data_IF_610069909042
#
_entry.id   IF_610069909042
#
_cell.length_a   1.000
_cell.length_b   1.000
_cell.length_c   1.000
_cell.angle_alpha   90.00
_cell.angle_beta   90.00
_cell.angle_gamma   90.00
#
_symmetry.space_group_name_H-M   'P 1'
#
loop_
_entity.id
_entity.type
_entity.pdbx_description
1 polymer ?
#
# COMPACT_ATOMS: atom_id res chain seq x y z
N UNK A 1 57.90 -20.22 -3.42
CA UNK A 1 57.97 -18.80 -3.24
C UNK A 1 58.14 -18.21 -4.18
N UNK A 2 56.74 -17.35 -4.63
CA UNK A 2 56.92 -15.76 -4.82
C UNK A 2 55.50 -15.29 -4.28
N UNK A 3 56.27 -14.33 -3.41
CA UNK A 3 55.00 -13.24 -2.53
C UNK A 3 55.23 -12.15 -3.61
N UNK A 4 54.37 -11.75 -4.49
CA UNK A 4 53.81 -10.71 -4.96
C UNK A 4 52.33 -10.12 -4.71
N UNK A 5 52.41 -9.02 -4.35
CA UNK A 5 51.26 -8.03 -4.62
C UNK A 5 50.51 -7.80 -3.33
N UNK A 6 51.00 -6.63 -2.42
CA UNK A 6 50.84 -5.84 -1.40
C UNK A 6 50.09 -4.73 -1.70
N UNK A 7 48.72 -4.94 -2.50
CA UNK A 7 48.17 -3.62 -2.53
C UNK A 7 47.51 -3.22 -1.48
N UNK A 8 48.42 -1.89 -1.40
CA UNK A 8 47.66 -1.30 0.22
C UNK A 8 46.48 0.23 -0.47
N UNK A 9 45.49 -0.25 -0.29
CA UNK A 9 44.52 0.71 -0.54
C UNK A 9 44.36 1.54 0.99
N UNK A 10 45.04 2.72 1.10
CA UNK A 10 44.54 3.38 2.19
C UNK A 10 43.47 4.67 1.68
N UNK A 11 42.31 3.82 2.58
CA UNK A 11 40.95 5.23 2.45
C UNK A 11 40.39 4.86 4.20
N UNK A 12 40.57 5.33 4.83
CA UNK A 12 39.55 5.72 6.10
C UNK A 12 39.16 4.55 6.77
N UNK A 13 39.52 3.83 7.95
CA UNK A 13 38.73 3.58 8.86
C UNK A 13 38.50 2.14 8.85
N UNK A 14 39.04 1.67 9.41
CA UNK A 14 39.69 -0.04 9.95
C UNK A 14 40.40 -1.12 9.23
N UNK A 15 41.38 -1.25 9.84
CA UNK A 15 42.62 -1.65 9.23
C UNK A 15 41.85 -2.90 9.46
N UNK A 16 41.35 -4.25 8.89
CA UNK A 16 41.37 -5.69 8.63
C UNK A 16 42.12 -5.98 7.81
N UNK A 17 43.38 -6.65 8.43
CA UNK A 17 44.22 -7.47 7.32
C UNK A 17 43.62 -8.71 7.14
N UNK A 18 43.56 -9.13 5.58
CA UNK A 18 43.64 -10.79 5.31
C UNK A 18 44.61 -11.29 5.03
N UNK A 19 45.05 -12.33 5.85
CA UNK A 19 45.81 -13.19 4.75
C UNK A 19 45.46 -14.11 4.02
N UNK A 20 45.69 -14.43 3.25
CA UNK A 20 44.97 -15.60 2.14
C UNK A 20 46.23 -16.58 1.94
N UNK A 21 46.25 -17.57 2.56
CA UNK A 21 46.90 -18.46 2.50
C UNK A 21 46.74 -19.82 1.06
N UNK A 22 47.03 -19.33 -0.25
CA UNK A 22 46.41 -20.90 -0.79
C UNK A 22 47.50 -21.75 -1.02
N UNK A 23 46.83 -23.01 -0.65
CA UNK A 23 47.70 -24.14 -0.33
C UNK A 23 47.27 -24.53 -1.53
N UNK A 24 48.11 -25.45 -2.84
CA UNK A 24 48.15 -26.35 -3.76
C UNK A 24 48.50 -27.24 -3.45
N UNK A 25 47.40 -27.97 -3.32
CA UNK A 25 47.86 -29.79 -2.80
C UNK A 25 47.89 -30.06 -4.82
N UNK A 26 48.87 -31.12 -4.52
CA UNK A 26 49.17 -31.29 -5.85
C UNK A 26 48.81 -32.64 -5.45
N UNK A 27 47.79 -33.59 -6.21
CA UNK A 27 47.23 -35.28 -5.97
C UNK A 27 47.80 -36.22 -6.48
N UNK A 28 48.45 -37.15 -6.10
CA UNK A 28 49.36 -37.77 -6.79
C UNK A 28 48.02 -38.50 -7.99
N UNK A 29 48.72 -38.72 -9.46
CA UNK A 29 48.17 -39.55 -10.49
C UNK A 29 47.11 -40.49 -9.95
N UNK A 30 46.08 -40.91 -10.30
CA UNK A 30 45.27 -41.91 -9.86
C UNK A 30 45.69 -42.82 -10.76
N UNK A 31 45.70 -44.63 -10.48
CA UNK A 31 45.97 -45.44 -11.42
C UNK A 31 44.74 -45.63 -12.47
N UNK A 32 45.52 -46.25 -12.94
CA UNK A 32 44.94 -46.42 -14.32
C UNK A 32 43.27 -47.44 -13.98
N UNK A 33 42.15 -47.27 -14.66
CA UNK A 33 41.25 -47.48 -14.60
C UNK A 33 40.91 -49.57 -15.41
N UNK A 34 41.38 -50.64 -14.61
CA UNK A 34 41.31 -52.15 -14.45
C UNK A 34 40.12 -52.35 -15.59
N UNK A 35 40.57 -52.76 -16.68
CA UNK A 35 39.09 -53.28 -17.42
C UNK A 35 38.83 -54.39 -17.15
N UNK A 36 37.93 -54.27 -15.95
CA UNK A 36 36.88 -55.75 -16.01
C UNK A 36 36.14 -55.98 -16.86
N UNK A 37 36.22 -57.65 -17.52
CA UNK A 37 35.12 -57.99 -18.53
C UNK A 37 34.23 -58.02 -17.55
N UNK A 38 33.15 -57.40 -18.35
CA UNK A 38 31.90 -57.09 -17.97
C UNK A 38 30.69 -58.56 -18.65
N UNK A 39 30.82 -59.28 -16.98
CA UNK A 39 30.12 -60.54 -17.68
C UNK A 39 28.18 -59.90 -18.10
N UNK A 40 27.64 -60.78 -19.09
CA UNK A 40 26.45 -60.31 -19.67
C UNK A 40 25.40 -60.32 -18.55
N UNK A 41 24.87 -58.99 -17.96
CA UNK A 41 23.56 -58.87 -17.18
C UNK A 41 22.90 -59.93 -17.69
N UNK A 42 22.12 -60.56 -16.54
CA UNK A 42 20.72 -60.58 -17.04
C UNK A 42 19.79 -59.89 -17.25
N UNK A 43 19.16 -59.89 -18.57
CA UNK A 43 18.03 -58.98 -18.87
C UNK A 43 16.60 -59.36 -18.13
N UNK A 44 17.35 -58.43 -16.82
CA UNK A 44 15.37 -57.67 -16.19
C UNK A 44 14.67 -57.05 -17.28
N UNK A 45 13.67 -57.69 -17.16
CA UNK A 45 12.18 -57.28 -18.01
C UNK A 45 11.88 -55.28 -17.09
N UNK A 46 12.03 -54.54 -17.73
CA UNK A 46 11.73 -53.30 -17.36
C UNK A 46 10.33 -52.89 -16.48
N UNK A 47 10.15 -52.52 -15.20
CA UNK A 47 9.16 -52.49 -13.99
C UNK A 47 7.40 -52.15 -15.26
N UNK A 48 6.33 -52.12 -14.96
CA UNK A 48 5.31 -51.87 -15.71
C UNK A 48 5.27 -50.53 -15.19
N UNK A 49 4.69 -49.24 -15.96
CA UNK A 49 4.54 -47.67 -16.08
C UNK A 49 4.01 -48.09 -14.72
N UNK A 50 4.26 -46.48 -13.63
CA UNK A 50 3.63 -46.38 -12.54
C UNK A 50 2.32 -45.92 -12.96
N UNK A 51 1.16 -45.95 -12.14
CA UNK A 51 -0.47 -45.26 -12.40
C UNK A 51 -0.39 -43.95 -12.86
N UNK A 52 -0.94 -43.75 -13.50
CA UNK A 52 -1.44 -42.48 -13.67
C UNK A 52 -1.67 -41.64 -12.56
N UNK A 53 -0.50 -40.07 -12.53
CA UNK A 53 -0.63 -39.85 -10.65
C UNK A 53 -1.86 -39.10 -11.07
N UNK A 54 -3.13 -38.96 -9.91
CA UNK A 54 -4.14 -37.99 -10.11
C UNK A 54 -3.74 -36.66 -10.93
N UNK A 55 -4.57 -36.06 -11.52
CA UNK A 55 -4.45 -34.71 -11.71
C UNK A 55 -4.41 -33.81 -10.53
N UNK A 56 -3.51 -32.90 -10.28
CA UNK A 56 -3.66 -32.05 -9.68
C UNK A 56 -5.19 -31.18 -9.46
N UNK A 57 -5.62 -31.51 -8.31
CA UNK A 57 -7.32 -30.91 -7.81
C UNK A 57 -7.23 -29.34 -8.17
N UNK A 58 -7.51 -28.29 -9.08
CA UNK A 58 -7.84 -27.42 -9.38
C UNK A 58 -7.48 -26.33 -8.23
N UNK A 59 -6.71 -25.45 -8.65
CA UNK A 59 -6.14 -24.48 -7.92
C UNK A 59 -7.48 -24.07 -7.18
N UNK A 60 -7.55 -23.51 -5.81
CA UNK A 60 -8.94 -22.58 -5.24
C UNK A 60 -8.58 -21.18 -5.92
N UNK A 61 -9.49 -21.30 -6.18
CA UNK A 61 -9.96 -19.84 -7.01
C UNK A 61 -9.03 -18.67 -6.24
N UNK A 62 -8.35 -17.37 -7.11
CA UNK A 62 -7.72 -15.91 -6.54
C UNK A 62 -8.79 -15.60 -5.65
N UNK A 63 -8.54 -15.62 -4.30
CA UNK A 63 -9.54 -14.60 -3.51
C UNK A 63 -9.73 -13.40 -4.21
N UNK A 64 -10.93 -12.84 -4.10
CA UNK A 64 -11.18 -11.35 -4.80
C UNK A 64 -10.22 -10.49 -4.07
N UNK A 65 -9.29 -9.87 -5.16
CA UNK A 65 -8.12 -8.50 -4.64
C UNK A 65 -9.01 -7.42 -3.69
N UNK A 66 -8.67 -6.82 -2.81
CA UNK A 66 -9.15 -5.80 -1.65
C UNK A 66 -9.38 -4.37 -2.89
N UNK A 67 -10.56 -3.95 -2.75
CA UNK A 67 -10.91 -2.87 -3.76
C UNK A 67 -10.71 -1.88 -2.80
N UNK A 68 -10.22 -0.52 -3.74
CA UNK A 68 -10.34 0.41 -2.79
C UNK A 68 -11.18 1.40 -3.35
N UNK A 69 -12.13 2.02 -2.27
CA UNK A 69 -13.25 2.84 -2.72
C UNK A 69 -12.88 3.99 -2.42
N UNK A 70 -13.05 4.98 -3.29
CA UNK A 70 -12.59 6.67 -2.82
C UNK A 70 -14.01 7.48 -2.89
N UNK A 71 -14.40 8.17 -1.83
CA UNK A 71 -15.66 9.25 -2.23
C UNK A 71 -15.09 10.62 -1.79
N UNK A 72 -15.79 11.66 -2.75
CA UNK A 72 -15.10 12.65 -2.50
C UNK A 72 -16.72 13.83 -1.91
N UNK A 73 -16.56 14.07 -0.86
CA UNK A 73 -17.41 15.39 -0.17
C UNK A 73 -17.48 16.41 -0.09
N UNK A 74 -18.33 17.38 -0.65
CA UNK A 74 -17.80 18.67 -0.77
C UNK A 74 -18.00 19.39 0.56
N UNK A 75 -17.05 19.96 1.28
CA UNK A 75 -17.40 20.54 2.47
C UNK A 75 -18.23 21.41 2.37
N UNK A 76 -18.87 22.29 1.45
CA UNK A 76 -20.02 23.40 1.74
C UNK A 76 -21.29 22.42 2.04
N UNK A 77 -20.97 21.39 1.91
CA UNK A 77 -22.49 20.59 1.63
C UNK A 77 -22.67 20.25 2.80
N UNK A 78 -21.37 19.56 3.31
CA UNK A 78 -21.14 18.95 5.05
C UNK A 78 -20.87 19.70 6.76
N UNK A 79 -20.62 21.32 5.98
CA UNK A 79 -20.15 22.09 7.12
C UNK A 79 -20.45 23.60 6.52
N UNK A 80 -21.31 24.03 8.01
CA UNK A 80 -20.53 25.58 7.78
C UNK A 80 -19.76 26.31 7.91
N UNK A 81 -19.64 28.10 7.19
CA UNK A 81 -18.22 28.34 6.76
C UNK A 81 -17.55 28.67 8.01
N UNK A 82 -16.09 28.02 8.06
CA UNK A 82 -15.58 27.56 9.19
C UNK A 82 -16.01 27.07 10.13
N UNK A 83 -16.64 26.14 9.80
CA UNK A 83 -17.16 25.26 11.65
C UNK A 83 -17.12 23.44 10.74
N UNK A 84 -16.99 22.75 12.06
CA UNK A 84 -16.76 21.54 11.84
C UNK A 84 -17.86 20.63 12.52
N UNK A 85 -18.95 21.68 12.44
CA UNK A 85 -20.05 20.74 12.80
C UNK A 85 -21.02 19.69 11.55
N UNK A 86 -21.62 18.81 11.63
CA UNK A 86 -22.29 18.15 10.29
C UNK A 86 -23.78 18.66 10.37
N UNK A 87 -23.85 19.64 9.39
CA UNK A 87 -24.89 19.72 8.45
C UNK A 87 -25.61 18.82 8.88
N UNK A 88 -27.56 18.81 9.07
CA UNK A 88 -28.29 18.03 8.39
C UNK A 88 -28.34 16.71 7.39
N UNK A 89 -27.71 18.14 6.45
CA UNK A 89 -27.76 17.87 4.94
C UNK A 89 -26.80 17.32 4.39
N UNK A 90 -25.39 17.31 5.43
CA UNK A 90 -24.36 17.05 5.30
C UNK A 90 -24.40 15.33 5.82
N UNK A 91 -25.01 15.38 7.29
CA UNK A 91 -25.39 13.71 7.58
C UNK A 91 -25.98 12.78 6.34
N UNK A 92 -27.10 13.33 5.74
CA UNK A 92 -27.66 12.97 5.06
C UNK A 92 -26.77 12.45 3.47
N UNK A 93 -26.01 13.41 3.21
CA UNK A 93 -24.92 13.37 1.85
C UNK A 93 -24.30 12.16 2.37
N UNK A 94 -23.50 11.65 3.73
CA UNK A 94 -22.95 10.94 4.08
C UNK A 94 -23.41 9.51 3.81
N UNK A 95 -24.78 9.81 5.10
CA UNK A 95 -25.93 8.30 4.90
C UNK A 95 -25.95 7.69 3.37
N UNK A 96 -26.19 8.00 2.23
CA UNK A 96 -26.19 8.50 1.02
C UNK A 96 -25.33 8.12 0.43
N UNK A 97 -24.16 8.22 0.20
CA UNK A 97 -22.93 8.05 -0.64
C UNK A 97 -21.91 7.09 -0.38
N UNK A 98 -21.86 7.79 1.65
CA UNK A 98 -20.87 7.06 2.15
C UNK A 98 -21.38 5.24 3.02
N UNK A 99 -22.22 5.56 3.65
CA UNK A 99 -22.85 4.46 4.44
C UNK A 99 -23.37 3.12 3.67
N UNK A 100 -24.58 3.89 2.63
CA UNK A 100 -24.33 2.87 1.32
C UNK A 100 -23.38 1.75 0.57
N UNK A 101 -22.60 2.34 0.38
CA UNK A 101 -21.70 1.77 -0.10
C UNK A 101 -20.04 0.97 0.86
N UNK A 102 -20.14 0.93 2.11
CA UNK A 102 -19.52 0.55 2.96
C UNK A 102 -20.17 -0.57 3.35
N UNK A 103 -21.36 -0.47 3.48
CA UNK A 103 -22.44 -1.79 3.64
C UNK A 103 -21.90 -2.68 2.84
N UNK A 104 -21.25 -2.18 1.34
CA UNK A 104 -21.48 -3.62 0.23
C UNK A 104 -20.04 -3.77 0.12
N UNK A 105 -19.47 -3.68 1.43
CA UNK A 105 -18.27 -4.24 1.28
C UNK A 105 -18.30 -5.27 2.75
N UNK A 106 -17.68 -6.12 2.19
CA UNK A 106 -18.30 -7.71 3.05
C UNK A 106 -16.70 -7.44 4.31
N UNK A 107 -15.55 -7.42 3.77
CA UNK A 107 -14.56 -7.36 4.93
C UNK A 107 -13.86 -6.09 4.76
N UNK A 108 -14.28 -4.95 5.76
CA UNK A 108 -13.46 -3.63 5.88
C UNK A 108 -12.52 -3.92 6.27
N UNK A 109 -11.30 -3.62 5.61
CA UNK A 109 -9.83 -3.12 6.46
C UNK A 109 -9.79 -2.09 6.76
N UNK A 110 -9.72 -0.87 6.71
CA UNK A 110 -9.62 0.58 6.80
C UNK A 110 -9.98 1.41 6.21
N UNK A 111 -10.91 2.38 6.99
CA UNK A 111 -11.43 3.60 6.13
C UNK A 111 -10.48 5.15 6.77
N UNK A 112 -10.12 5.83 5.72
CA UNK A 112 -9.64 6.69 5.98
C UNK A 112 -10.54 7.89 5.49
N UNK A 113 -10.41 8.93 6.37
CA UNK A 113 -11.14 10.03 6.29
C UNK A 113 -10.37 10.97 6.03
N UNK A 114 -10.02 12.39 5.27
CA UNK A 114 -9.07 12.89 5.08
C UNK A 114 -10.24 14.16 4.84
N UNK A 115 -9.53 15.31 5.55
CA UNK A 115 -10.28 17.03 5.23
C UNK A 115 -8.81 17.62 4.53
N UNK A 116 -10.07 18.69 3.94
CA UNK A 116 -9.05 19.49 2.75
C UNK A 116 -9.67 20.85 2.95
N UNK A 117 -8.57 22.27 2.94
CA UNK A 117 -8.85 23.12 2.85
C UNK A 117 -8.43 23.96 1.53
N UNK A 118 -9.20 25.07 1.35
CA UNK A 118 -8.08 25.96 0.14
C UNK A 118 -7.13 26.43 1.00
N UNK A 119 -6.54 27.23 0.29
CA UNK A 119 -4.77 27.85 0.46
C UNK A 119 -5.42 29.32 0.94
N UNK A 120 -6.62 29.86 1.33
CA UNK A 120 -7.27 30.85 1.89
C UNK A 120 -6.82 31.08 3.64
N UNK A 121 -6.33 31.99 4.15
CA UNK A 121 -6.00 31.99 5.72
C UNK A 121 -4.71 31.95 5.99
N UNK A 122 -4.40 30.80 7.27
CA UNK A 122 -2.94 30.27 7.98
C UNK A 122 -2.83 28.95 7.59
N UNK A 123 -1.98 28.67 7.54
CA UNK A 123 -1.50 27.39 7.36
C UNK A 123 -1.73 26.64 8.59
N UNK A 124 -1.92 27.25 9.79
CA UNK A 124 -2.28 26.77 11.16
C UNK A 124 -3.23 26.51 11.17
N UNK A 125 -4.33 27.89 11.07
CA UNK A 125 -5.71 27.47 11.18
C UNK A 125 -6.41 26.45 10.38
N UNK A 126 -5.57 26.37 9.01
CA UNK A 126 -6.14 25.49 8.06
C UNK A 126 -6.41 24.26 8.11
N UNK A 127 -4.97 23.78 8.96
CA UNK A 127 -4.50 22.16 9.61
C UNK A 127 -5.54 21.91 10.56
N UNK A 128 -5.67 22.68 11.76
CA UNK A 128 -6.57 22.34 12.87
C UNK A 128 -8.18 22.76 12.09
N UNK A 129 -8.27 22.82 11.27
CA UNK A 129 -9.79 23.11 10.95
C UNK A 129 -10.26 21.37 9.70
N UNK A 130 -9.00 21.25 8.79
CA UNK A 130 -9.48 19.97 8.37
C UNK A 130 -9.24 19.10 9.12
N UNK A 131 -8.16 19.17 10.44
CA UNK A 131 -8.51 17.40 11.45
C UNK A 131 -9.47 17.67 12.13
N UNK A 132 -10.11 18.76 12.70
CA UNK A 132 -11.65 18.93 13.19
C UNK A 132 -12.70 18.69 12.80
N UNK A 133 -12.92 18.94 11.14
CA UNK A 133 -13.73 18.04 9.86
C UNK A 133 -13.63 16.99 9.50
N UNK A 134 -12.26 16.31 9.45
CA UNK A 134 -12.22 14.76 9.57
C UNK A 134 -12.33 13.89 10.40
N UNK A 135 -12.16 14.23 12.11
CA UNK A 135 -12.72 13.75 12.99
C UNK A 135 -14.23 13.91 13.21
N UNK A 136 -15.19 14.80 12.95
CA UNK A 136 -16.17 14.63 13.07
C UNK A 136 -16.95 14.04 11.96
N UNK A 137 -16.32 13.88 10.62
CA UNK A 137 -16.58 12.72 9.75
C UNK A 137 -16.74 11.51 10.34
N UNK A 138 -15.23 10.81 10.87
CA UNK A 138 -14.92 9.64 11.42
C UNK A 138 -15.95 9.62 12.53
N UNK A 139 -16.35 10.33 13.37
CA UNK A 139 -16.87 9.96 14.83
C UNK A 139 -18.55 9.96 14.34
N UNK A 140 -18.89 10.35 13.25
CA UNK A 140 -20.30 10.17 12.51
C UNK A 140 -20.58 8.95 12.15
N UNK A 141 -19.45 8.56 11.38
CA UNK A 141 -19.39 7.27 10.49
C UNK A 141 -19.08 6.23 11.55
N UNK A 142 -18.63 5.84 12.58
CA UNK A 142 -18.40 5.23 13.49
C UNK A 142 -20.01 5.04 14.72
N UNK A 143 -20.78 6.48 14.76
CA UNK A 143 -22.18 6.67 15.28
C UNK A 143 -22.99 5.21 14.01
N UNK A 144 -22.90 5.02 13.08
CA UNK A 144 -23.24 4.22 11.55
C UNK A 144 -22.74 3.00 11.51
N UNK A 145 -22.00 2.36 12.91
CA UNK A 145 -21.61 1.18 12.88
C UNK A 145 -19.96 1.27 12.06
N UNK A 146 -19.58 2.15 11.71
CA UNK A 146 -18.02 1.72 11.16
C UNK A 146 -17.12 1.48 12.70
N UNK A 147 -16.40 0.00 12.74
CA UNK A 147 -15.51 0.33 14.15
C UNK A 147 -14.46 0.86 13.85
N UNK A 148 -14.31 1.92 15.41
CA UNK A 148 -13.60 2.60 15.71
C UNK A 148 -12.30 2.13 15.03
N UNK A 149 -11.70 0.88 15.41
CA UNK A 149 -10.14 0.07 14.91
C UNK A 149 -9.49 0.36 13.62
N UNK A 150 -10.91 0.51 12.85
CA UNK A 150 -10.58 0.67 11.45
C UNK A 150 -10.75 1.88 10.93
N UNK A 151 -10.97 3.02 11.56
CA UNK A 151 -11.51 4.39 11.35
C UNK A 151 -10.35 5.46 11.60
N UNK A 152 -9.89 6.04 10.36
CA UNK A 152 -8.62 7.04 10.72
C UNK A 152 -9.13 8.32 10.44
N UNK A 153 -8.94 9.68 10.76
CA UNK A 153 -9.16 10.81 10.33
C UNK A 153 -8.11 11.59 10.44
N UNK A 154 -7.77 12.57 9.00
CA UNK A 154 -6.40 12.60 8.88
C UNK A 154 -7.25 14.37 8.14
N UNK A 155 -6.19 15.23 8.99
CA UNK A 155 -6.41 16.72 8.38
C UNK A 155 -5.13 17.14 7.35
N UNK A 156 -5.14 17.09 6.17
CA UNK A 156 -4.52 17.82 5.30
C UNK A 156 -4.36 19.32 5.28
N UNK A 157 -5.05 20.05 5.27
CA UNK A 157 -5.11 21.93 5.35
C UNK A 157 -5.01 21.87 3.75
N UNK A 158 -4.29 22.66 3.76
CA UNK A 158 -4.12 23.53 2.18
C UNK A 158 -2.91 22.75 1.03
N UNK A 159 -2.22 21.64 2.27
CA UNK A 159 -1.55 20.77 1.66
C UNK A 159 -1.81 20.36 0.60
N UNK A 160 -2.73 19.95 0.07
CA UNK A 160 -3.09 18.48 -0.86
C UNK A 160 -4.49 19.35 -1.70
N UNK A 161 -4.01 20.71 -2.59
CA UNK A 161 -4.47 21.00 -3.58
C UNK A 161 -5.13 19.90 -4.86
N UNK A 162 -6.06 20.41 -5.53
CA UNK A 162 -6.51 19.85 -6.60
C UNK A 162 -5.69 20.30 -7.45
N UNK A 163 -4.68 18.80 -8.48
CA UNK A 163 -4.13 19.63 -9.46
C UNK A 163 -4.51 20.05 -10.72
N UNK A 164 -3.74 21.56 -10.81
CA UNK A 164 -4.49 21.96 -12.25
C UNK A 164 -5.48 22.81 -12.00
N UNK A 165 -6.14 23.44 -10.39
CA UNK A 165 -6.87 24.25 -10.25
C UNK A 165 -6.04 25.08 -10.10
N UNK A 166 -5.96 26.19 -11.46
CA UNK A 166 -5.55 27.60 -11.09
C UNK A 166 -6.78 28.47 -11.29
N UNK A 167 -6.42 29.29 -9.97
CA UNK A 167 -7.09 30.49 -9.22
C UNK A 167 -6.85 32.09 -8.98
N UNK A 168 -6.60 32.71 -10.59
CA UNK A 168 -5.75 33.72 -9.94
C UNK A 168 -6.82 35.21 -10.26
N UNK A 169 -8.17 34.92 -9.97
CA UNK A 169 -8.95 35.93 -9.97
C UNK A 169 -8.55 37.09 -9.15
N UNK A 170 -8.76 38.47 -9.28
CA UNK A 170 -8.28 39.35 -8.76
C UNK A 170 -9.65 40.11 -7.47
N UNK A 171 -10.64 39.19 -8.00
CA UNK A 171 -11.64 39.57 -6.98
C UNK A 171 -11.95 38.45 -5.68
N UNK A 172 -11.98 38.49 -4.96
CA UNK A 172 -11.85 37.76 -4.03
C UNK A 172 -12.79 36.61 -3.95
N UNK A 173 -14.23 37.15 -3.83
CA UNK A 173 -15.77 36.24 -4.36
C UNK A 173 -15.40 35.56 -5.23
N UNK A 174 -15.00 35.58 -6.16
CA UNK A 174 -14.84 34.70 -7.49
C UNK A 174 -13.30 33.87 -7.58
N UNK A 175 -12.74 34.18 -6.49
CA UNK A 175 -11.09 33.38 -5.94
C UNK A 175 -11.72 32.48 -5.12
N UNK A 176 -12.78 33.14 -3.96
CA UNK A 176 -12.97 32.13 -2.91
C UNK A 176 -13.98 30.46 -3.74
N UNK A 177 -14.62 31.05 -4.64
CA UNK A 177 -15.63 30.15 -5.46
C UNK A 177 -15.18 29.54 -6.63
N UNK A 178 -13.53 29.83 -7.36
CA UNK A 178 -13.24 29.24 -8.05
C UNK A 178 -12.29 28.00 -6.78
N UNK A 179 -11.67 28.45 -5.69
CA UNK A 179 -10.92 27.21 -4.51
C UNK A 179 -12.07 26.47 -4.48
N UNK A 180 -13.04 26.22 -4.44
CA UNK A 180 -13.91 25.80 -3.62
C UNK A 180 -14.27 24.36 -3.79
N UNK A 181 -13.29 24.02 -5.00
CA UNK A 181 -13.58 22.49 -4.53
C UNK A 181 -12.20 21.69 -3.89
N UNK A 182 -11.25 23.01 -3.44
CA UNK A 182 -10.32 22.37 -2.21
C UNK A 182 -10.85 21.98 -1.39
N UNK A 183 -12.10 22.54 -1.10
CA UNK A 183 -12.44 22.96 0.58
C UNK A 183 -13.44 20.88 0.41
N UNK A 184 -12.98 20.11 0.35
CA UNK A 184 -13.31 18.97 0.20
C UNK A 184 -13.20 18.02 1.50
N UNK A 185 -13.60 16.89 1.58
CA UNK A 185 -13.77 15.58 2.81
C UNK A 185 -13.39 14.38 1.49
N UNK A 186 -12.30 13.84 1.41
CA UNK A 186 -12.04 12.30 1.09
C UNK A 186 -12.35 11.42 1.72
N UNK A 187 -13.08 9.89 1.32
CA UNK A 187 -13.35 9.40 2.12
C UNK A 187 -12.69 7.87 1.19
N UNK A 188 -11.45 7.29 1.79
CA UNK A 188 -11.51 6.03 0.88
C UNK A 188 -11.42 4.98 2.24
N UNK A 189 -12.42 4.13 1.78
CA UNK A 189 -12.60 2.33 1.93
C UNK A 189 -12.43 1.20 1.30
N UNK A 190 -11.08 0.44 1.89
CA UNK A 190 -10.22 -0.74 1.52
C UNK A 190 -11.26 -1.82 2.34
N UNK A 191 -11.47 -3.04 1.52
CA UNK A 191 -11.89 -3.86 1.88
C UNK A 191 -12.43 -4.78 0.99
N UNK A 192 -12.71 -6.12 1.11
CA UNK A 192 -13.07 -7.38 0.22
C UNK A 192 -14.57 -7.00 0.00
N UNK A 193 -15.20 -6.64 -1.26
CA UNK A 193 -16.34 -6.31 -1.79
C UNK A 193 -17.44 -7.73 -2.15
N UNK A 194 -18.51 -7.94 -1.66
CA UNK A 194 -19.53 -8.50 -1.51
C UNK A 194 -19.50 -9.02 -3.20
N UNK A 195 -19.26 -9.89 -3.61
CA UNK A 195 -19.52 -10.96 -4.26
C UNK A 195 -21.50 -11.08 -4.90
N UNK A 196 -21.20 -10.21 -5.90
CA UNK A 196 -22.44 -9.92 -6.27
C UNK A 196 -23.23 -11.18 -6.37
#
# INVERSE_FOLDING_TARGET
SYLNGLDANTDGHNNIFYVLVSYKFDAPPLPAPVKMAQAPAPVVAPPPPPPPRPAPAPAPAPAPAPQVQKITLDSKVLFDFDKADLKPEGKAAIDAQVVGKLAQINKLEVVLVTGHTDPLGSEQHNQKLSERRAATVRDYLVSKGVPKDKIEALGMGEKQLIPGLVCEQKNLKEKIACLQPNRRVEIQAKGEATKP
#
